data_IF_533328646629
#
_entry.id   IF_533328646629
#
_cell.length_a   1.000
_cell.length_b   1.000
_cell.length_c   1.000
_cell.angle_alpha   90.00
_cell.angle_beta   90.00
_cell.angle_gamma   90.00
#
_symmetry.space_group_name_H-M   'P 1'
#
loop_
_entity.id
_entity.type
_entity.pdbx_description
1 polymer ?
#
# COMPACT_ATOMS: atom_id res chain seq x y z
N UNK A 1 16.25 14.12 -3.75
CA UNK A 1 18.17 13.41 -3.26
C UNK A 1 19.31 13.97 -4.14
N UNK A 2 20.00 14.01 -3.65
CA UNK A 2 21.08 14.71 -4.08
C UNK A 2 22.54 13.64 -3.61
N UNK A 3 23.69 13.67 -4.17
CA UNK A 3 24.83 12.40 -4.16
C UNK A 3 25.60 12.93 -3.29
N UNK A 4 25.88 12.49 -1.63
CA UNK A 4 26.44 13.00 -0.83
C UNK A 4 27.80 13.38 -1.30
N UNK A 5 28.47 12.71 -2.82
CA UNK A 5 29.85 13.18 -3.13
C UNK A 5 30.23 14.35 -3.99
N UNK A 6 29.14 14.78 -4.62
CA UNK A 6 28.90 15.37 -5.85
C UNK A 6 27.91 16.54 -5.84
N UNK A 7 27.09 16.12 -4.98
CA UNK A 7 25.85 17.15 -5.03
C UNK A 7 24.78 17.04 -6.58
N UNK A 8 25.40 15.93 -7.24
CA UNK A 8 24.54 16.27 -8.13
C UNK A 8 23.03 15.54 -7.74
N UNK A 9 21.94 16.16 -8.67
CA UNK A 9 20.37 15.29 -8.54
C UNK A 9 20.57 14.51 -8.86
N UNK A 10 21.59 14.01 -10.26
CA UNK A 10 21.57 13.00 -11.07
C UNK A 10 21.71 11.40 -10.20
N UNK A 11 20.05 10.56 -9.67
CA UNK A 11 20.47 9.91 -8.88
C UNK A 11 19.52 8.98 -9.24
N UNK A 12 19.48 7.34 -9.35
CA UNK A 12 18.85 6.32 -9.46
C UNK A 12 19.13 4.74 -8.78
N UNK A 13 18.00 4.12 -8.68
CA UNK A 13 17.90 2.72 -7.62
C UNK A 13 18.80 1.93 -8.58
N UNK A 14 19.50 1.37 -7.87
CA UNK A 14 20.19 0.27 -8.46
C UNK A 14 19.11 -1.46 -8.64
N UNK A 15 18.96 -2.46 -9.38
CA UNK A 15 18.81 -3.32 -9.05
C UNK A 15 18.49 -4.18 -7.86
N UNK A 16 20.45 -3.83 -6.93
CA UNK A 16 20.15 -4.01 -5.91
C UNK A 16 19.99 -3.80 -4.96
N UNK A 17 19.21 -3.00 -4.92
CA UNK A 17 18.41 -1.83 -3.95
C UNK A 17 19.26 -0.69 -3.52
N UNK A 18 20.21 0.10 -4.15
CA UNK A 18 21.20 1.02 -3.68
C UNK A 18 20.85 2.49 -4.98
N UNK A 19 21.49 3.54 -3.93
CA UNK A 19 21.71 4.40 -5.10
C UNK A 19 22.97 4.65 -5.36
N UNK A 20 22.18 4.98 -6.69
CA UNK A 20 23.58 5.34 -7.72
C UNK A 20 23.25 6.44 -8.23
N UNK A 21 24.75 7.61 -8.12
CA UNK A 21 24.57 8.80 -8.49
C UNK A 21 24.96 8.39 -10.24
N UNK A 22 24.87 8.69 -10.88
CA UNK A 22 25.05 8.63 -12.38
C UNK A 22 25.66 9.53 -12.98
N UNK A 23 25.91 10.92 -12.94
CA UNK A 23 27.31 11.88 -12.94
C UNK A 23 28.47 10.87 -12.13
N UNK A 24 28.91 10.58 -11.43
CA UNK A 24 29.82 10.14 -10.95
C UNK A 24 30.51 8.70 -10.52
N UNK A 25 29.49 8.01 -10.54
CA UNK A 25 29.55 6.37 -10.56
C UNK A 25 29.41 6.21 -8.86
N UNK A 26 29.44 7.14 -8.26
CA UNK A 26 29.11 6.94 -6.59
C UNK A 26 27.82 6.10 -5.99
N UNK A 27 28.03 5.31 -5.38
CA UNK A 27 27.12 4.41 -5.06
C UNK A 27 26.76 4.28 -3.23
N UNK A 28 25.80 4.62 -3.27
CA UNK A 28 25.69 4.37 -1.17
C UNK A 28 23.74 3.52 -1.09
N UNK A 29 23.61 3.07 0.07
CA UNK A 29 22.48 2.49 0.50
C UNK A 29 21.26 3.14 0.71
N UNK A 30 19.96 2.53 0.36
CA UNK A 30 19.00 3.47 0.80
C UNK A 30 19.04 3.38 2.16
N UNK A 31 18.60 4.42 2.93
CA UNK A 31 18.88 4.54 4.41
C UNK A 31 17.60 3.40 5.03
N UNK A 32 17.82 2.71 6.16
CA UNK A 32 16.98 2.20 6.65
C UNK A 32 15.84 2.80 6.41
N UNK A 33 15.35 3.70 7.17
CA UNK A 33 13.79 4.17 7.41
C UNK A 33 12.94 4.02 5.82
N UNK A 34 13.68 4.53 4.73
CA UNK A 34 13.23 4.46 3.47
C UNK A 34 12.69 3.65 2.80
N UNK A 35 13.66 2.41 3.20
CA UNK A 35 13.31 0.75 3.53
C UNK A 35 12.43 0.15 3.83
N UNK A 36 12.33 1.02 5.13
CA UNK A 36 11.11 0.37 6.44
C UNK A 36 9.47 0.75 5.59
N UNK A 37 9.19 2.57 5.12
CA UNK A 37 8.57 2.64 4.60
C UNK A 37 8.04 2.27 3.15
N UNK A 38 9.27 1.61 2.48
CA UNK A 38 8.85 1.08 1.23
C UNK A 38 8.36 -0.86 1.53
N UNK A 39 8.63 -1.21 2.33
CA UNK A 39 8.84 -2.50 2.87
C UNK A 39 7.00 -2.28 3.37
N UNK A 40 6.57 -1.29 4.12
CA UNK A 40 4.90 -1.19 4.33
C UNK A 40 3.91 -1.02 3.61
N UNK A 41 4.39 0.01 2.07
CA UNK A 41 3.46 0.59 1.20
C UNK A 41 3.50 -1.12 0.29
N UNK A 42 4.63 -1.81 0.07
CA UNK A 42 4.79 -3.29 -0.38
C UNK A 42 3.79 -3.84 0.05
N UNK A 43 3.72 -4.32 1.62
CA UNK A 43 2.77 -5.26 2.31
C UNK A 43 1.38 -5.04 2.03
N UNK A 44 1.20 -3.71 2.08
CA UNK A 44 -0.29 -2.82 2.03
C UNK A 44 -1.09 -3.37 0.83
N UNK A 45 -0.10 -2.72 -0.33
CA UNK A 45 -0.74 -3.15 -1.71
C UNK A 45 -0.63 -4.15 -1.71
N UNK A 46 -0.23 -5.63 -1.08
CA UNK A 46 -0.21 -7.12 -1.50
C UNK A 46 -1.30 -7.19 -1.10
N UNK A 47 -1.64 -6.79 0.13
CA UNK A 47 -3.29 -7.42 1.18
C UNK A 47 -4.41 -6.85 0.12
N UNK A 48 -3.75 -5.56 -0.34
CA UNK A 48 -5.06 -5.07 -0.83
C UNK A 48 -5.63 -5.74 -2.29
N UNK A 49 -4.12 -6.12 -2.83
CA UNK A 49 -4.25 -6.34 -3.79
C UNK A 49 -5.22 -8.29 -4.63
N UNK A 50 -4.48 -9.09 -2.93
CA UNK A 50 -4.90 -9.94 -2.73
C UNK A 50 -6.48 -10.35 -2.08
N UNK A 51 -6.93 -9.02 -1.88
CA UNK A 51 -8.48 -9.18 -1.19
C UNK A 51 -9.50 -8.18 -2.40
N UNK A 52 -8.89 -7.54 -2.90
CA UNK A 52 -9.83 -6.67 -3.38
C UNK A 52 -11.15 -6.77 -4.38
N UNK A 53 -11.00 -8.70 -4.76
CA UNK A 53 -11.99 -8.69 -5.57
C UNK A 53 -12.56 -10.10 -4.54
N UNK A 54 -12.37 -10.08 -3.00
CA UNK A 54 -13.44 -10.76 -2.46
C UNK A 54 -14.42 -10.34 -2.16
N UNK A 55 -15.74 -11.34 -2.37
CA UNK A 55 -17.09 -11.64 -2.62
C UNK A 55 -17.63 -11.18 -0.43
N UNK A 56 -18.45 -10.16 -0.74
CA UNK A 56 -19.62 -10.02 0.58
C UNK A 56 -18.28 -10.27 1.95
N UNK A 57 -17.25 -9.38 2.36
CA UNK A 57 -16.80 -9.37 2.81
C UNK A 57 -17.06 -8.52 3.86
N UNK A 58 -17.94 -8.70 5.15
CA UNK A 58 -18.17 -7.55 6.42
C UNK A 58 -16.85 -6.88 6.50
N UNK A 59 -16.81 -5.55 7.22
CA UNK A 59 -15.50 -4.23 7.14
C UNK A 59 -15.04 -5.30 8.36
N UNK A 60 -15.23 -6.01 9.59
CA UNK A 60 -14.47 -6.35 10.74
C UNK A 60 -13.62 -7.81 10.17
N UNK A 61 -14.53 -8.67 9.48
CA UNK A 61 -13.80 -9.64 8.85
C UNK A 61 -12.85 -9.57 8.15
N UNK A 62 -12.80 -8.36 6.82
CA UNK A 62 -11.49 -7.63 5.93
C UNK A 62 -10.42 -7.13 7.23
N UNK A 63 -10.88 -6.45 8.23
CA UNK A 63 -10.28 -5.64 8.98
C UNK A 63 -9.03 -7.03 9.24
N UNK A 64 -9.82 -8.11 9.94
CA UNK A 64 -8.94 -9.38 11.01
C UNK A 64 -8.61 -9.96 10.26
N UNK A 65 -8.34 -9.59 8.55
CA UNK A 65 -7.92 -10.81 7.60
C UNK A 65 -6.63 -10.16 6.78
N UNK A 66 -6.58 -8.36 7.14
CA UNK A 66 -5.65 -7.91 6.89
C UNK A 66 -4.51 -7.78 8.28
N UNK A 67 -5.09 -7.91 9.49
CA UNK A 67 -4.05 -7.91 10.19
C UNK A 67 -3.48 -9.51 10.49
N UNK A 68 -4.27 -10.48 10.09
CA UNK A 68 -3.67 -11.47 10.05
C UNK A 68 -2.31 -11.98 8.81
N UNK A 69 -2.28 -10.46 8.28
CA UNK A 69 -0.81 -10.16 7.13
C UNK A 69 0.32 -9.33 8.00
N UNK A 70 0.60 -9.29 8.95
CA UNK A 70 1.09 -8.26 9.84
C UNK A 70 0.24 -6.82 9.90
N UNK A 71 -0.25 -6.17 9.65
CA UNK A 71 -0.69 -4.92 9.46
C UNK A 71 -1.28 -4.43 10.63
N UNK A 72 -1.35 -2.94 11.09
CA UNK A 72 -1.93 -2.51 12.42
C UNK A 72 -3.15 -2.18 12.03
N UNK A 73 -4.33 -1.89 13.04
CA UNK A 73 -5.40 -1.43 13.25
C UNK A 73 -5.80 -0.22 11.90
N UNK A 74 -4.76 0.35 11.99
CA UNK A 74 -5.09 1.68 11.08
C UNK A 74 -5.01 1.59 9.51
N UNK A 75 -4.07 0.61 9.08
CA UNK A 75 -3.21 0.07 7.94
C UNK A 75 -4.91 -0.89 7.44
N UNK A 76 -5.43 -1.55 8.53
CA UNK A 76 -6.31 -2.80 8.16
C UNK A 76 -7.69 -1.71 7.86
N UNK A 77 -7.78 -0.93 8.38
CA UNK A 77 -9.16 0.20 8.23
C UNK A 77 -8.97 0.85 6.62
N UNK A 78 -7.60 1.21 6.67
CA UNK A 78 -7.86 1.75 5.43
C UNK A 78 -7.75 1.58 4.01
N UNK A 79 -7.12 0.01 4.29
CA UNK A 79 -7.14 -0.93 2.99
C UNK A 79 -9.02 -1.55 2.88
N UNK A 80 -9.38 -1.73 4.25
CA UNK A 80 -10.64 -2.03 4.31
C UNK A 80 -11.68 -1.63 3.77
N UNK A 81 -11.63 -0.16 3.91
CA UNK A 81 -12.39 0.90 2.96
C UNK A 81 -12.12 1.35 1.44
N UNK A 82 -10.33 0.84 0.78
CA UNK A 82 -10.37 0.89 -0.05
C UNK A 82 -10.94 -0.41 -1.22
N UNK A 83 -11.11 -1.46 -0.38
CA UNK A 83 -11.82 -2.45 -1.01
C UNK A 83 -13.43 -2.53 -0.95
N UNK A 84 -13.89 -1.74 -0.11
CA UNK A 84 -15.59 -1.50 0.13
C UNK A 84 -15.88 -0.65 -1.03
N UNK A 85 -14.89 0.72 -1.15
CA UNK A 85 -14.86 1.34 -2.03
C UNK A 85 -14.89 0.98 -3.84
N UNK A 86 -14.33 -0.24 -3.67
CA UNK A 86 -14.15 -1.07 -5.05
C UNK A 86 -15.19 -1.74 -5.31
N UNK A 87 -15.58 -2.48 -4.21
CA UNK A 87 -16.56 -2.95 -4.38
C UNK A 87 -18.49 -2.41 -4.76
N UNK A 88 -18.46 -1.24 -3.99
CA UNK A 88 -19.12 0.21 -4.61
C UNK A 88 -19.48 0.31 -5.80
N UNK A 89 -18.05 0.55 -6.29
CA UNK A 89 -18.07 1.17 -7.60
C UNK A 89 -18.12 -0.03 -9.39
N UNK A 90 -18.05 -1.12 -8.62
CA UNK A 90 -18.09 -2.55 -9.83
C UNK A 90 -19.30 -2.72 -9.15
N UNK A 91 -20.62 -2.58 -8.24
CA UNK A 91 -21.77 -3.22 -8.10
C UNK A 91 -22.33 -2.52 -8.81
N UNK A 92 -23.23 -3.19 -9.88
CA UNK A 92 -24.08 -2.51 -10.53
C UNK A 92 -25.48 -2.80 -10.24
N UNK A 93 -26.09 -3.16 -8.89
CA UNK A 93 -27.42 -3.10 -8.26
C UNK A 93 -27.33 -2.13 -7.02
N UNK A 94 -28.28 -1.25 -7.27
CA UNK A 94 -28.51 -0.21 -6.22
C UNK A 94 -28.83 -0.72 -4.91
N UNK A 95 -29.46 -1.50 -4.19
CA UNK A 95 -29.21 -2.42 -2.85
C UNK A 95 -27.92 -2.50 -2.80
N UNK A 96 -27.40 -3.20 -3.36
CA UNK A 96 -25.86 -3.81 -2.94
C UNK A 96 -24.89 -2.78 -2.78
N UNK A 97 -25.31 -1.36 -3.30
CA UNK A 97 -24.61 -0.29 -3.13
C UNK A 97 -24.86 0.39 -1.77
N UNK A 98 -26.29 0.47 -1.36
CA UNK A 98 -26.47 0.70 -0.15
C UNK A 98 -25.82 -0.25 1.12
N UNK A 99 -26.00 -1.64 0.99
CA UNK A 99 -25.90 -1.94 1.94
C UNK A 99 -24.00 -2.19 2.24
N UNK A 100 -23.21 -2.01 0.80
CA UNK A 100 -22.12 -1.51 0.89
C UNK A 100 -21.61 0.10 1.14
N UNK A 101 -22.37 0.64 1.17
CA UNK A 101 -22.47 2.17 1.61
C UNK A 101 -22.09 2.61 2.81
N UNK A 102 -23.26 1.56 3.45
CA UNK A 102 -23.29 1.94 5.16
C UNK A 102 -22.65 1.07 5.87
N UNK A 103 -22.08 -0.20 5.06
CA UNK A 103 -20.73 -1.23 6.03
C UNK A 103 -19.43 0.20 5.68
N UNK A 104 -19.46 0.79 4.63
CA UNK A 104 -18.13 1.91 4.32
C UNK A 104 -18.45 2.73 5.53
N UNK A 105 -19.13 3.13 5.69
CA UNK A 105 -19.71 4.22 6.92
C UNK A 105 -19.19 4.31 8.24
N UNK A 106 -19.45 2.60 8.81
CA UNK A 106 -19.15 1.82 9.76
C UNK A 106 -17.44 1.58 9.93
N UNK A 107 -17.03 1.92 8.74
CA UNK A 107 -15.56 1.03 8.58
C UNK A 107 -14.63 2.27 8.56
#
# INVERSE_FOLDING_TARGET
MSCPKCGSKAVKVTSSGKYLCTTCGYTWPIPEAQLGWAIEIFQMERAYEELKDAKNIDCAKLKEEIKRRGLDDEKAAKIARRVLRRAIKLSGDHRAQEELGSALKEC
#
